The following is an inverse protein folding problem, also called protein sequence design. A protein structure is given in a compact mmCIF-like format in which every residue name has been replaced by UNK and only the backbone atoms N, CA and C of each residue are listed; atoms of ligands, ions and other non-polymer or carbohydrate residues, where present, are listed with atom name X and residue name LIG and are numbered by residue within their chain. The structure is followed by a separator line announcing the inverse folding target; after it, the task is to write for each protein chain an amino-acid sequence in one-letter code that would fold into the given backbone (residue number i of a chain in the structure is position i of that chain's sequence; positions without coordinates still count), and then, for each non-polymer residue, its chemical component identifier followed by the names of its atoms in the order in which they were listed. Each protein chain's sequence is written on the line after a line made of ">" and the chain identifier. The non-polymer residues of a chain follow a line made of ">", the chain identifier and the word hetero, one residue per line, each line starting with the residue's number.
data_IF_000711553163
#
_entry.id   IF_000711553163
#
_cell.length_a   1.000
_cell.length_b   1.000
_cell.length_c   1.000
_cell.angle_alpha   90.00
_cell.angle_beta   90.00
_cell.angle_gamma   90.00
#
_symmetry.space_group_name_H-M   'P 1'
#
loop_
_entity.id
_entity.type
_entity.pdbx_description
1 polymer ?
#
# COMPACT_ATOMS: atom_id res chain seq x y z
N UNK A 1 -4.22 -16.98 -13.77
CA UNK A 1 -4.36 -16.37 -11.85
C UNK A 1 -3.87 -14.91 -11.55
N UNK A 2 -2.66 -14.35 -12.20
CA UNK A 2 -2.76 -12.86 -12.10
C UNK A 2 -2.95 -11.86 -13.22
N UNK A 3 -4.04 -12.51 -13.38
CA UNK A 3 -5.08 -11.36 -14.21
C UNK A 3 -6.38 -11.82 -13.33
N UNK A 4 -6.69 -12.28 -12.28
CA UNK A 4 -8.01 -12.17 -11.71
C UNK A 4 -8.01 -11.40 -10.41
N UNK A 5 -6.60 -10.95 -9.84
CA UNK A 5 -6.49 -10.28 -8.91
C UNK A 5 -6.48 -8.54 -8.85
N UNK A 6 -6.36 -8.23 -10.21
CA UNK A 6 -6.08 -7.40 -10.55
C UNK A 6 -8.00 -6.58 -10.86
N UNK A 7 -8.55 -7.91 -10.76
CA UNK A 7 -10.02 -7.34 -10.69
C UNK A 7 -10.57 -6.48 -9.26
N UNK A 8 -9.81 -7.38 -8.60
CA UNK A 8 -10.16 -7.23 -7.69
C UNK A 8 -10.03 -5.76 -7.03
N UNK A 9 -8.49 -5.26 -7.02
CA UNK A 9 -8.40 -3.90 -6.32
C UNK A 9 -9.18 -3.39 -7.00
N UNK A 10 -9.33 -3.52 -8.82
CA UNK A 10 -9.94 -2.04 -9.64
C UNK A 10 -11.64 -1.79 -9.18
N UNK A 11 -12.28 -3.46 -9.03
CA UNK A 11 -13.50 -3.12 -8.14
C UNK A 11 -13.57 -2.63 -7.13
N UNK A 12 -12.83 -2.83 -6.04
CA UNK A 12 -12.43 -2.05 -4.97
C UNK A 12 -12.52 -1.16 -4.38
N UNK A 13 -11.34 -0.54 -5.46
CA UNK A 13 -11.50 1.19 -6.06
C UNK A 13 -12.87 1.72 -6.96
N UNK A 14 -13.70 0.60 -7.91
CA UNK A 14 -14.74 1.44 -8.17
C UNK A 14 -16.07 1.33 -6.89
N UNK A 15 -16.01 0.15 -6.32
CA UNK A 15 -16.97 0.33 -4.85
C UNK A 15 -16.72 0.81 -4.16
N UNK A 16 -15.50 1.74 -3.73
CA UNK A 16 -15.22 2.31 -2.88
C UNK A 16 -15.71 3.49 -3.47
N UNK A 17 -15.41 4.18 -4.35
CA UNK A 17 -15.94 5.00 -5.48
C UNK A 17 -17.63 5.43 -5.16
N UNK A 18 -18.20 4.53 -5.35
CA UNK A 18 -19.69 4.47 -5.49
C UNK A 18 -20.24 4.35 -3.98
N UNK A 19 -19.43 3.49 -3.00
CA UNK A 19 -19.91 4.27 -1.55
C UNK A 19 -19.45 5.33 -0.93
N UNK A 20 -18.46 6.43 -1.25
CA UNK A 20 -18.42 7.61 -0.80
C UNK A 20 -19.48 8.46 -1.55
N UNK A 21 -19.73 8.30 -2.64
CA UNK A 21 -20.91 8.86 -3.42
C UNK A 21 -22.38 8.85 -2.80
N UNK A 22 -22.46 7.66 -2.05
CA UNK A 22 -23.53 7.52 -1.29
C UNK A 22 -23.57 7.97 0.13
N UNK A 23 -22.51 8.40 0.57
CA UNK A 23 -22.56 9.00 1.61
C UNK A 23 -23.02 10.23 1.86
N UNK A 24 -22.81 10.93 1.24
CA UNK A 24 -23.12 12.82 0.24
C UNK A 24 -24.42 12.72 0.72
N UNK A 25 -25.35 11.75 0.83
CA UNK A 25 -27.23 11.82 1.28
C UNK A 25 -27.30 11.09 2.34
N UNK A 26 -26.71 10.37 3.05
CA UNK A 26 -27.03 10.18 4.66
C UNK A 26 -28.21 9.60 4.95
N UNK A 27 -29.37 9.16 4.00
CA UNK A 27 -30.01 7.48 4.12
C UNK A 27 -29.81 6.64 3.23
N UNK A 28 -30.74 5.46 4.18
CA UNK A 28 -31.03 4.03 3.69
C UNK A 28 -32.25 4.36 3.10
N UNK A 29 -31.94 4.88 1.37
CA UNK A 29 -33.10 4.64 0.76
C UNK A 29 -32.82 4.06 -0.38
N UNK A 30 -33.70 2.69 -1.24
CA UNK A 30 -33.72 2.09 -2.39
C UNK A 30 -35.34 2.42 -2.84
N UNK A 31 -35.49 3.67 -3.48
CA UNK A 31 -37.16 3.88 -4.20
C UNK A 31 -37.02 2.98 -5.66
N UNK A 32 -37.98 2.76 -5.54
CA UNK A 32 -38.04 1.71 -6.94
C UNK A 32 -37.64 2.80 -8.51
N UNK A 33 -37.48 2.23 -9.71
CA UNK A 33 -36.37 3.25 -10.18
C UNK A 33 -37.26 4.53 -11.17
N UNK A 34 -38.67 4.38 -10.67
CA UNK A 34 -39.66 5.54 -11.15
C UNK A 34 -39.64 6.98 -9.83
N UNK A 35 -38.98 6.72 -9.18
CA UNK A 35 -39.26 7.89 -8.13
C UNK A 35 -37.78 8.73 -8.25
N UNK A 36 -36.82 8.16 -8.90
CA UNK A 36 -35.22 8.70 -9.12
C UNK A 36 -35.60 9.77 -9.87
N UNK A 37 -36.71 9.96 -11.23
CA UNK A 37 -36.80 11.42 -11.71
C UNK A 37 -37.12 12.16 -11.40
N UNK A 38 -38.11 11.98 -10.44
CA UNK A 38 -39.07 13.52 -9.63
C UNK A 38 -37.84 13.65 -8.59
N UNK A 39 -37.12 13.20 -8.67
CA UNK A 39 -36.44 13.77 -7.09
C UNK A 39 -35.08 14.30 -7.80
N UNK A 40 -34.62 14.11 -8.75
CA UNK A 40 -33.52 14.96 -9.67
C UNK A 40 -34.15 16.11 -10.53
N UNK A 41 -35.16 16.26 -10.81
CA UNK A 41 -36.39 17.65 -11.12
C UNK A 41 -36.26 18.01 -9.94
N UNK A 42 -36.52 18.10 -8.42
CA UNK A 42 -36.86 19.19 -7.96
C UNK A 42 -35.71 19.57 -7.40
N UNK A 43 -34.59 19.36 -7.24
CA UNK A 43 -33.20 19.67 -6.96
C UNK A 43 -32.88 20.67 -7.68
N UNK A 44 -33.00 20.92 -9.05
CA UNK A 44 -32.57 21.64 -9.89
C UNK A 44 -33.72 23.31 -10.13
N UNK A 45 -34.54 23.38 -9.21
CA UNK A 45 -35.76 24.30 -9.53
C UNK A 45 -35.89 25.06 -7.99
N UNK A 46 -34.90 25.34 -7.09
CA UNK A 46 -35.23 26.69 -6.30
C UNK A 46 -33.64 26.50 -5.49
N UNK A 47 -32.76 27.28 -6.08
CA UNK A 47 -31.54 28.64 -5.18
C UNK A 47 -31.99 29.41 -6.77
N UNK A 48 -31.63 30.93 -5.84
CA UNK A 48 -31.73 32.10 -6.99
C UNK A 48 -30.04 32.81 -7.81
N UNK A 49 -30.83 33.17 -8.55
CA UNK A 49 -28.71 33.76 -9.63
C UNK A 49 -27.71 34.31 -8.76
N UNK A 50 -26.77 33.42 -8.54
CA UNK A 50 -25.20 33.64 -8.25
C UNK A 50 -24.54 32.69 -8.62
N UNK A 51 -24.14 32.95 -10.03
CA UNK A 51 -22.47 32.36 -10.59
C UNK A 51 -22.11 31.32 -9.90
N UNK A 52 -22.82 30.06 -10.52
CA UNK A 52 -21.72 28.79 -10.53
C UNK A 52 -21.26 28.86 -11.48
N UNK A 53 -19.69 29.35 -11.66
CA UNK A 53 -19.02 29.21 -12.39
C UNK A 53 -18.96 27.37 -13.11
N UNK A 54 -20.05 27.57 -14.53
CA UNK A 54 -19.67 26.29 -15.00
C UNK A 54 -18.01 25.63 -15.42
N UNK A 55 -18.16 24.29 -14.32
CA UNK A 55 -16.48 23.65 -15.25
C UNK A 55 -16.40 23.47 -16.84
N UNK A 56 -15.42 24.61 -17.14
CA UNK A 56 -15.32 24.32 -18.71
C UNK A 56 -15.34 22.90 -19.54
N UNK A 57 -17.12 22.51 -19.76
CA UNK A 57 -17.12 21.53 -20.72
C UNK A 57 -16.61 21.29 -21.47
N UNK A 58 -15.99 20.10 -21.69
CA UNK A 58 -15.14 19.73 -23.17
C UNK A 58 -16.12 19.67 -24.00
N UNK A 59 -15.90 19.99 -25.70
CA UNK A 59 -16.46 19.50 -27.01
C UNK A 59 -16.48 18.21 -26.38
N UNK A 60 -17.94 17.46 -26.83
CA UNK A 60 -17.71 15.98 -26.77
C UNK A 60 -16.62 15.30 -28.05
N UNK A 61 -16.67 16.25 -28.89
CA UNK A 61 -14.98 15.82 -29.95
C UNK A 61 -14.03 15.85 -29.66
N UNK A 62 -13.79 16.37 -28.30
CA UNK A 62 -12.04 16.54 -27.92
C UNK A 62 -11.77 15.19 -27.51
N UNK A 63 -10.15 15.56 -27.92
CA UNK A 63 -9.41 14.58 -27.85
C UNK A 63 -8.50 14.70 -26.57
N UNK A 64 -8.25 13.62 -25.73
CA UNK A 64 -7.38 13.19 -24.94
C UNK A 64 -6.16 12.99 -25.41
N UNK A 65 -4.99 13.80 -24.85
CA UNK A 65 -3.56 13.55 -25.38
C UNK A 65 -2.97 13.93 -24.94
N UNK A 66 -1.25 13.34 -24.29
CA UNK A 66 -0.57 13.71 -23.05
C UNK A 66 0.87 13.64 -23.95
N UNK A 67 1.36 14.80 -23.45
CA UNK A 67 3.11 14.11 -23.68
C UNK A 67 4.03 14.24 -22.84
N UNK A 68 4.59 13.45 -22.45
CA UNK A 68 5.88 13.50 -21.41
C UNK A 68 6.91 14.06 -21.32
N UNK A 69 7.06 15.23 -20.48
CA UNK A 69 7.89 16.89 -20.65
C UNK A 69 9.77 15.94 -20.01
N UNK A 70 9.31 15.70 -18.71
CA UNK A 70 9.81 15.34 -17.72
C UNK A 70 9.74 15.02 -16.18
N UNK A 71 11.03 13.96 -15.62
CA UNK A 71 11.19 13.69 -14.42
C UNK A 71 11.27 15.11 -13.71
N UNK A 72 10.93 15.77 -13.27
CA UNK A 72 10.59 17.10 -12.01
C UNK A 72 11.42 16.20 -10.55
N UNK A 73 11.06 15.40 -10.56
CA UNK A 73 11.86 14.75 -9.16
C UNK A 73 11.71 13.26 -9.13
N UNK A 74 13.13 12.50 -8.11
CA UNK A 74 13.30 11.45 -8.36
C UNK A 74 13.47 11.09 -10.37
N UNK A 75 15.07 11.24 -10.54
CA UNK A 75 15.34 10.97 -11.71
C UNK A 75 15.31 9.58 -12.21
N UNK A 76 15.06 8.91 -13.17
CA UNK A 76 15.55 7.54 -12.49
C UNK A 76 16.72 6.47 -12.68
N UNK A 77 16.21 5.61 -11.67
CA UNK A 77 17.80 4.94 -11.43
C UNK A 77 17.91 5.34 -9.82
N UNK A 78 17.40 6.71 -9.22
CA UNK A 78 17.56 7.19 -8.26
C UNK A 78 17.44 6.18 -7.13
N UNK A 79 18.89 6.10 -6.35
CA UNK A 79 18.70 5.57 -5.04
C UNK A 79 17.85 6.11 -3.61
N UNK A 80 16.67 5.62 -3.37
CA UNK A 80 15.75 5.16 -2.83
C UNK A 80 15.77 4.68 -1.29
N UNK A 81 16.28 5.10 -0.40
CA UNK A 81 16.66 3.89 0.93
C UNK A 81 14.79 3.22 0.86
N UNK A 82 15.13 2.07 1.48
CA UNK A 82 14.06 0.80 2.19
C UNK A 82 13.39 1.67 2.83
N UNK A 83 12.04 1.56 2.75
CA UNK A 83 10.60 1.94 3.18
C UNK A 83 10.73 3.52 3.17
N UNK A 84 11.95 3.98 2.91
CA UNK A 84 11.32 5.46 2.62
C UNK A 84 10.00 6.05 1.93
N UNK A 85 9.40 7.21 2.58
CA UNK A 85 8.42 7.66 1.44
C UNK A 85 9.48 8.57 0.63
N UNK A 86 8.72 8.96 -0.37
CA UNK A 86 9.67 9.89 -1.68
C UNK A 86 8.17 10.61 -2.65
N UNK A 87 8.58 11.83 -2.89
CA UNK A 87 7.55 12.10 -3.41
C UNK A 87 8.24 12.56 -4.87
N UNK A 88 7.17 11.94 -5.99
CA UNK A 88 7.43 11.78 -7.44
C UNK A 88 6.45 12.63 -7.75
N UNK A 89 7.31 13.36 -8.83
CA UNK A 89 6.68 14.47 -9.61
C UNK A 89 7.14 14.34 -11.04
N UNK A 90 6.11 14.16 -11.97
CA UNK A 90 6.33 14.34 -14.09
C UNK A 90 5.57 15.22 -14.36
N UNK A 91 6.34 15.91 -14.83
CA UNK A 91 5.74 17.53 -16.06
C UNK A 91 5.13 16.29 -16.93
N UNK A 92 4.32 17.06 -17.57
CA UNK A 92 3.55 16.46 -18.58
C UNK A 92 2.44 17.71 -19.34
N UNK A 93 2.62 17.87 -20.65
CA UNK A 93 2.22 18.73 -21.60
C UNK A 93 0.85 17.82 -21.89
N UNK A 94 -0.26 19.04 -22.07
CA UNK A 94 -2.10 18.74 -22.53
C UNK A 94 -1.45 18.79 -24.06
N UNK A 95 -1.39 18.50 -25.12
CA UNK A 95 -1.41 18.01 -26.24
C UNK A 95 -2.44 17.86 -27.13
N UNK A 96 -3.49 17.59 -26.35
CA UNK A 96 -5.10 17.41 -27.04
C UNK A 96 -5.95 18.48 -27.03
N UNK A 97 -7.21 18.12 -27.33
CA UNK A 97 -8.26 19.54 -27.23
C UNK A 97 -8.89 19.31 -26.19
N UNK A 98 -9.21 18.76 -25.54
CA UNK A 98 -9.81 18.69 -24.30
C UNK A 98 -8.82 19.29 -22.90
N UNK A 99 -9.48 19.91 -22.24
CA UNK A 99 -9.59 20.68 -20.53
C UNK A 99 -9.36 19.49 -19.82
N UNK A 100 -7.82 19.33 -19.56
CA UNK A 100 -8.27 17.67 -18.19
C UNK A 100 -8.34 18.94 -16.77
N UNK A 101 -9.18 17.76 -15.82
CA UNK A 101 -9.90 18.39 -14.82
C UNK A 101 -9.90 17.64 -13.50
N UNK A 102 -10.11 17.59 -12.57
CA UNK A 102 -9.87 17.23 -11.30
C UNK A 102 -11.20 15.39 -11.43
N UNK A 103 -11.38 15.31 -12.33
CA UNK A 103 -12.32 14.22 -12.64
C UNK A 103 -11.60 13.29 -13.34
N UNK A 104 -10.29 13.41 -14.17
CA UNK A 104 -9.37 13.04 -14.59
C UNK A 104 -8.25 12.27 -13.31
N UNK A 105 -8.26 10.90 -13.84
CA UNK A 105 -7.10 10.52 -12.52
C UNK A 105 -5.68 9.96 -13.25
N UNK A 106 -5.06 9.30 -12.57
CA UNK A 106 -3.63 8.47 -13.03
C UNK A 106 -3.64 7.21 -12.21
N UNK A 107 -3.80 6.03 -13.12
CA UNK A 107 -4.14 5.08 -12.65
C UNK A 107 -2.36 4.17 -12.71
N UNK A 108 -2.67 3.06 -12.10
CA UNK A 108 -1.56 2.17 -12.01
C UNK A 108 -1.67 1.38 -13.25
N UNK A 109 -1.07 1.14 -14.34
CA UNK A 109 -0.72 0.38 -15.55
C UNK A 109 -0.35 -0.73 -15.55
N UNK A 110 0.32 -1.53 -13.84
CA UNK A 110 0.95 -2.65 -13.95
C UNK A 110 1.30 -2.91 -12.35
N UNK A 111 0.87 -4.15 -11.90
CA UNK A 111 0.80 -4.04 -10.59
C UNK A 111 2.77 -3.73 -9.97
N UNK A 112 2.86 -3.02 -8.66
CA UNK A 112 4.27 -2.88 -8.47
C UNK A 112 4.52 -3.02 -6.74
N UNK A 113 5.82 -3.31 -6.22
CA UNK A 113 5.82 -3.12 -5.30
C UNK A 113 6.38 -1.65 -4.57
N UNK A 114 6.21 -0.96 -5.05
CA UNK A 114 6.18 0.60 -4.88
C UNK A 114 4.81 1.17 -4.69
N UNK A 115 4.86 1.28 -2.98
CA UNK A 115 3.34 1.61 -2.40
C UNK A 115 2.73 2.90 -2.40
N UNK A 116 1.57 3.18 -2.82
CA UNK A 116 1.00 4.63 -3.05
C UNK A 116 0.56 4.85 -2.34
N UNK A 117 0.40 5.90 -0.99
CA UNK A 117 -0.01 6.98 -0.16
C UNK A 117 -0.98 7.41 -1.22
N UNK A 118 -2.40 6.66 -0.93
CA UNK A 118 -3.93 7.27 -1.73
C UNK A 118 -4.75 8.42 -0.82
N UNK A 119 -3.75 9.13 -0.13
CA UNK A 119 -4.28 10.59 0.54
C UNK A 119 -3.90 11.70 -0.18
N UNK A 120 -3.35 11.24 -1.68
CA UNK A 120 -3.32 12.64 -2.36
C UNK A 120 -4.05 12.71 -3.69
N UNK A 121 -5.54 12.12 -4.10
CA UNK A 121 -6.48 11.54 -4.89
C UNK A 121 -6.30 12.87 -6.07
N UNK A 122 -5.78 13.62 -5.94
CA UNK A 122 -6.18 14.62 -7.63
C UNK A 122 -4.87 14.77 -7.83
N UNK A 123 -3.47 14.99 -8.40
CA UNK A 123 -2.08 15.23 -8.53
C UNK A 123 -2.17 16.61 -9.67
N UNK A 124 -3.32 17.58 -9.68
CA UNK A 124 -3.38 18.57 -10.71
C UNK A 124 -4.73 18.99 -10.64
N UNK A 125 -4.48 20.50 -10.98
CA UNK A 125 -6.15 21.23 -11.29
C UNK A 125 -6.53 21.24 -12.71
N UNK A 126 -7.55 22.18 -12.82
CA UNK A 126 -7.40 21.98 -14.43
C UNK A 126 -6.02 22.33 -15.52
N UNK A 127 -6.25 21.29 -16.70
CA UNK A 127 -4.94 21.52 -17.54
C UNK A 127 -5.39 21.89 -18.94
N UNK A 128 -5.30 23.46 -19.56
CA UNK A 128 -5.77 23.56 -20.65
C UNK A 128 -5.40 22.55 -21.71
N UNK A 129 -5.53 22.98 -23.12
CA UNK A 129 -4.68 22.39 -24.49
C UNK A 129 -3.73 23.44 -24.63
N UNK A 130 -2.39 22.91 -24.88
CA UNK A 130 -0.83 23.32 -24.88
C UNK A 130 -0.22 23.51 -23.27
N UNK A 131 -1.10 23.41 -22.00
CA UNK A 131 -0.81 24.02 -21.10
C UNK A 131 0.51 22.58 -20.47
N UNK A 132 0.99 23.05 -19.73
CA UNK A 132 1.95 22.11 -19.01
C UNK A 132 1.29 21.95 -17.53
N UNK A 133 1.74 20.73 -16.17
CA UNK A 133 1.51 20.31 -15.11
C UNK A 133 2.27 19.32 -14.74
N UNK A 134 2.50 19.52 -13.27
CA UNK A 134 3.51 18.69 -12.78
C UNK A 134 2.32 17.88 -11.87
N UNK A 135 2.45 16.14 -12.19
CA UNK A 135 2.03 15.50 -11.33
C UNK A 135 2.45 14.80 -10.26
N UNK A 136 1.98 15.23 -9.25
CA UNK A 136 2.89 14.28 -7.41
C UNK A 136 1.94 13.10 -6.82
N UNK A 137 3.06 12.48 -6.89
CA UNK A 137 2.45 11.06 -6.06
C UNK A 137 3.01 11.05 -5.23
N UNK A 138 2.84 10.38 -3.86
CA UNK A 138 3.58 10.47 -2.66
C UNK A 138 3.76 8.63 -2.67
N UNK A 139 4.78 8.26 -2.80
CA UNK A 139 5.17 7.10 -2.73
C UNK A 139 6.06 6.26 -1.85
N UNK A 140 6.00 4.83 -1.34
CA UNK A 140 6.87 3.95 -0.50
C UNK A 140 8.01 3.20 -1.57
N UNK A 141 8.78 3.04 -1.33
CA UNK A 141 10.24 2.73 -1.59
C UNK A 141 9.83 1.17 -0.63
N UNK A 142 10.29 -0.05 -1.81
CA UNK A 142 9.75 -1.38 -1.08
C UNK A 142 11.14 -1.52 0.06
N UNK A 143 10.87 -2.38 0.73
CA UNK A 143 12.50 -2.80 1.77
C UNK A 143 13.18 -3.70 0.96
N UNK A 144 13.39 -4.79 0.31
CA UNK A 144 14.16 -5.44 -0.60
C UNK A 144 14.96 -4.71 -1.34
N UNK A 145 16.21 -4.52 -1.14
CA UNK A 145 17.54 -4.13 -2.08
C UNK A 145 17.02 -4.70 -3.73
N UNK A 146 17.08 -3.39 -4.41
CA UNK A 146 16.57 -3.99 -5.94
C UNK A 146 16.34 -2.87 -7.04
N UNK A 147 15.83 -3.20 -7.93
CA UNK A 147 15.28 -1.85 -9.27
C UNK A 147 13.95 -2.61 -9.66
N UNK A 148 13.40 -0.94 -8.93
CA UNK A 148 11.75 -0.97 -8.74
C UNK A 148 11.48 -0.19 -9.99
N UNK A 149 10.24 -0.42 -10.80
CA UNK A 149 9.23 0.14 -11.80
C UNK A 149 8.17 0.05 -11.04
N UNK A 150 7.57 1.52 -11.46
CA UNK A 150 5.90 1.43 -11.55
C UNK A 150 5.46 2.56 -12.33
N UNK A 151 4.37 1.55 -13.80
CA UNK A 151 4.24 2.28 -14.47
C UNK A 151 2.20 3.10 -14.25
N UNK A 152 2.51 4.23 -14.53
CA UNK A 152 1.24 4.83 -14.43
C UNK A 152 0.49 5.54 -15.49
N UNK A 153 -0.51 5.27 -15.86
CA UNK A 153 -1.07 5.80 -17.38
C UNK A 153 -2.32 6.78 -16.92
N UNK A 154 -2.47 8.14 -17.70
CA UNK A 154 -3.88 9.22 -17.34
C UNK A 154 -5.23 7.88 -17.96
N UNK A 155 -6.06 8.17 -17.28
CA UNK A 155 -7.46 7.73 -17.69
C UNK A 155 -8.53 8.89 -17.68
N UNK A 156 -9.19 8.59 -18.53
CA UNK A 156 -10.51 10.05 -19.13
C UNK A 156 -11.56 9.51 -17.77
N UNK A 157 -12.18 11.02 -17.24
CA UNK A 157 -13.27 10.45 -16.15
C UNK A 157 -14.50 9.72 -17.03
N UNK A 158 -15.07 8.97 -15.61
CA UNK A 158 -16.43 8.14 -15.93
C UNK A 158 -17.12 8.60 -16.34
N UNK A 159 -17.88 8.90 -17.34
CA UNK A 159 -19.41 9.57 -17.69
C UNK A 159 -20.63 8.52 -17.01
N UNK A 160 -20.98 9.30 -16.28
CA UNK A 160 -22.13 8.73 -15.19
C UNK A 160 -23.64 8.56 -16.39
N UNK A 161 -23.90 9.72 -17.65
CA UNK A 161 -24.98 9.52 -18.76
C UNK A 161 -24.98 8.96 -19.76
N UNK A 162 -23.98 8.29 -20.16
CA UNK A 162 -23.33 7.30 -21.19
C UNK A 162 -23.02 6.29 -20.65
N UNK A 163 -22.81 6.58 -19.32
CA UNK A 163 -22.07 4.75 -18.59
C UNK A 163 -20.76 4.23 -19.17
N UNK A 164 -20.10 5.33 -19.62
CA UNK A 164 -18.77 4.94 -20.45
C UNK A 164 -17.80 4.80 -19.19
N UNK A 165 -16.69 3.90 -19.28
CA UNK A 165 -15.89 3.46 -18.53
C UNK A 165 -14.32 4.41 -18.36
N UNK A 166 -13.83 4.73 -17.54
CA UNK A 166 -12.56 5.92 -17.85
C UNK A 166 -11.35 4.97 -18.80
N UNK A 167 -11.02 5.57 -20.24
CA UNK A 167 -10.29 4.89 -20.83
C UNK A 167 -8.87 5.43 -20.84
N UNK A 168 -7.67 4.84 -20.95
CA UNK A 168 -6.30 5.20 -20.48
C UNK A 168 -6.03 5.37 -21.88
N UNK A 169 -5.37 7.19 -21.75
CA UNK A 169 -4.69 8.09 -22.74
C UNK A 169 -3.54 8.50 -22.84
N UNK A 170 -2.59 9.04 -23.43
CA UNK A 170 -1.06 9.84 -23.61
C UNK A 170 -0.31 8.33 -23.12
N UNK A 171 1.23 8.98 -23.02
CA UNK A 171 2.19 7.76 -22.92
C UNK A 171 1.48 7.26 -21.46
N UNK A 172 2.29 5.87 -21.11
CA UNK A 172 2.86 5.49 -19.85
C UNK A 172 4.35 5.98 -18.90
N UNK A 173 4.11 6.45 -18.03
CA UNK A 173 4.90 7.09 -17.25
C UNK A 173 5.01 6.57 -15.97
N UNK A 174 6.65 6.57 -15.82
CA UNK A 174 6.85 5.43 -14.69
C UNK A 174 7.99 6.22 -13.63
N UNK A 175 8.20 5.59 -12.24
CA UNK A 175 9.51 5.65 -11.34
C UNK A 175 10.09 4.48 -11.82
N UNK A 176 10.93 4.90 -11.66
CA UNK A 176 12.41 3.87 -11.79
C UNK A 176 13.30 4.51 -10.55
N UNK A 177 13.04 3.74 -9.55
CA UNK A 177 14.04 3.59 -8.11
C UNK A 177 15.03 2.58 -8.11
N UNK A 178 16.05 2.57 -7.57
CA UNK A 178 17.12 1.62 -7.27
C UNK A 178 17.15 1.71 -5.39
N UNK A 179 16.42 0.68 -4.80
CA UNK A 179 16.86 0.53 -3.58
C UNK A 179 18.20 -0.24 -3.18
N UNK A 180 19.06 0.49 -2.32
CA UNK A 180 20.44 -0.40 -2.01
C UNK A 180 20.06 -0.91 -1.49
N UNK A 181 21.44 -2.16 -0.90
CA UNK A 181 21.07 -3.48 -0.15
C UNK A 181 21.74 -2.56 1.42
N UNK A 182 22.07 -1.21 1.44
CA UNK A 182 22.36 -0.47 2.53
C UNK A 182 20.96 -0.11 2.92
N UNK A 183 19.65 -0.85 3.12
CA UNK A 183 18.67 -0.17 4.57
C UNK A 183 19.53 -0.71 5.67
N UNK A 184 19.94 0.48 6.52
CA UNK A 184 20.28 -0.18 7.55
C UNK A 184 19.48 -0.63 8.40
N UNK A 185 19.27 -2.29 8.69
CA UNK A 185 18.07 -2.86 9.01
C UNK A 185 17.38 -1.61 10.34
N UNK A 186 15.80 -1.56 10.26
CA UNK A 186 15.28 -1.04 11.50
C UNK A 186 15.95 -1.01 12.81
N UNK A 187 15.77 -0.74 13.82
CA UNK A 187 17.19 -0.52 15.21
C UNK A 187 16.41 -1.98 15.66
N UNK A 188 17.17 -2.85 16.29
CA UNK A 188 16.92 -3.78 17.20
C UNK A 188 15.95 -3.37 18.43
N UNK A 189 14.58 -4.56 18.27
CA UNK A 189 13.29 -3.88 19.23
C UNK A 189 13.75 -3.88 20.32
N UNK A 190 13.31 -2.90 20.93
CA UNK A 190 13.08 -2.35 22.65
C UNK A 190 12.02 -2.45 22.77
N UNK A 191 12.19 -2.86 24.40
CA UNK A 191 11.08 -2.81 25.15
C UNK A 191 10.44 -4.20 25.66
N UNK A 192 9.50 -3.75 26.20
CA UNK A 192 8.31 -5.20 26.44
C UNK A 192 7.39 -5.71 25.24
N UNK A 193 7.93 -6.71 24.93
CA UNK A 193 6.90 -7.06 23.92
C UNK A 193 5.91 -8.51 24.30
N UNK A 194 5.03 -8.69 23.79
CA UNK A 194 3.84 -9.81 24.65
C UNK A 194 3.22 -10.51 23.73
N UNK A 195 3.94 -12.26 23.93
CA UNK A 195 2.72 -13.16 22.68
C UNK A 195 1.52 -12.79 23.06
N UNK A 196 0.86 -12.72 21.42
CA UNK A 196 -0.42 -12.49 21.69
C UNK A 196 -1.61 -13.82 21.16
N UNK A 197 -0.71 -14.61 19.02
CA UNK A 197 -1.05 -15.33 18.81
C UNK A 197 -0.25 -15.87 18.32
N UNK A 198 -0.70 -17.13 18.01
CA UNK A 198 0.12 -18.11 17.33
C UNK A 198 -0.52 -18.91 15.91
N UNK A 199 0.41 -19.16 14.97
CA UNK A 199 0.09 -20.10 13.73
C UNK A 199 1.06 -21.35 13.67
N UNK A 200 0.25 -22.54 13.41
CA UNK A 200 0.97 -23.80 13.13
C UNK A 200 1.66 -23.56 11.73
N UNK A 201 3.11 -23.67 11.64
CA UNK A 201 3.68 -24.11 10.60
C UNK A 201 3.25 -25.68 9.93
N UNK A 202 3.64 -26.34 8.49
CA UNK A 202 3.19 -27.65 8.20
C UNK A 202 3.75 -28.63 9.22
N UNK A 203 4.89 -28.80 9.77
CA UNK A 203 5.40 -29.66 10.62
C UNK A 203 5.80 -28.88 11.93
N UNK A 204 4.96 -29.27 12.81
CA UNK A 204 5.10 -29.15 14.68
C UNK A 204 4.64 -30.11 15.71
N UNK A 205 5.56 -30.09 16.35
CA UNK A 205 4.96 -30.97 17.51
C UNK A 205 4.35 -30.74 18.56
N UNK A 206 3.86 -29.40 18.92
CA UNK A 206 3.33 -28.92 20.05
C UNK A 206 1.61 -28.81 19.90
N UNK A 207 1.11 -29.35 20.94
CA UNK A 207 -0.49 -29.22 21.00
C UNK A 207 -1.29 -28.19 21.39
N UNK A 208 -2.21 -27.94 21.04
CA UNK A 208 -2.75 -26.75 21.78
C UNK A 208 -2.94 -26.25 22.96
N UNK A 209 -2.82 -27.02 24.22
CA UNK A 209 -2.66 -26.64 25.33
C UNK A 209 -1.62 -26.07 25.62
N UNK A 210 0.14 -26.28 25.09
CA UNK A 210 1.10 -26.01 25.28
C UNK A 210 1.08 -24.42 24.30
N UNK A 211 0.66 -24.94 23.41
CA UNK A 211 0.86 -23.38 22.38
C UNK A 211 0.22 -22.28 23.50
N UNK A 212 -1.30 -22.57 23.72
CA UNK A 212 -2.20 -21.71 24.73
C UNK A 212 -1.25 -21.35 25.60
N UNK A 213 -0.53 -22.13 26.81
CA UNK A 213 0.19 -21.52 27.51
C UNK A 213 1.57 -20.57 27.52
N UNK A 214 1.95 -20.40 26.08
CA UNK A 214 2.95 -19.19 25.63
C UNK A 214 2.09 -18.00 25.65
N UNK A 215 1.20 -17.96 25.58
CA UNK A 215 0.27 -16.76 25.24
C UNK A 215 0.09 -15.93 26.46
N UNK A 216 0.06 -14.86 26.03
CA UNK A 216 0.20 -13.27 27.64
C UNK A 216 2.30 -13.75 28.12
N UNK A 217 2.72 -14.55 27.57
CA UNK A 217 4.30 -14.25 27.79
C UNK A 217 5.24 -13.55 27.49
N UNK A 218 5.68 -12.68 27.75
CA UNK A 218 6.86 -11.31 27.56
C UNK A 218 8.12 -11.49 27.74
N UNK A 219 8.34 -11.03 26.46
CA UNK A 219 9.91 -11.13 26.14
C UNK A 219 10.25 -9.35 26.40
N UNK A 220 11.30 -9.18 27.23
CA UNK A 220 11.86 -8.11 27.19
C UNK A 220 13.19 -8.08 26.39
N UNK A 221 13.50 -6.95 25.26
CA UNK A 221 14.57 -6.64 25.07
C UNK A 221 14.96 -5.27 24.85
N UNK A 222 16.40 -5.62 25.61
CA UNK A 222 17.20 -4.15 25.44
C UNK A 222 18.23 -4.40 24.54
N UNK A 223 19.50 -3.51 24.50
CA UNK A 223 20.53 -3.30 23.76
C UNK A 223 21.41 -4.46 23.87
N UNK A 224 21.51 -5.65 24.57
CA UNK A 224 22.55 -6.30 25.10
C UNK A 224 22.19 -7.71 25.58
N UNK A 225 20.88 -7.20 26.00
CA UNK A 225 20.57 -8.77 26.51
C UNK A 225 18.91 -8.52 26.11
N UNK A 226 18.30 -10.19 25.98
CA UNK A 226 17.08 -10.59 25.73
C UNK A 226 16.59 -11.37 27.44
N UNK A 227 15.48 -10.99 27.98
CA UNK A 227 14.88 -12.52 28.33
C UNK A 227 13.11 -13.08 27.96
N UNK A 228 13.22 -13.65 28.54
CA UNK A 228 11.89 -13.89 28.23
C UNK A 228 11.68 -15.36 29.17
N UNK A 229 9.95 -15.28 29.55
CA UNK A 229 9.88 -15.95 30.79
C UNK A 229 10.78 -15.61 32.04
N UNK A 230 11.60 -16.81 32.17
CA UNK A 230 12.55 -17.79 33.37
C UNK A 230 13.72 -17.38 32.91
N UNK A 231 14.04 -17.42 31.24
CA UNK A 231 15.46 -17.65 30.67
C UNK A 231 15.98 -16.51 30.22
N UNK A 232 17.34 -15.39 30.19
CA UNK A 232 17.59 -14.91 29.75
C UNK A 232 19.08 -15.03 29.38
N UNK A 233 19.61 -14.34 28.37
CA UNK A 233 20.83 -13.81 27.27
C UNK A 233 21.17 -12.30 27.14
N UNK A 234 22.72 -12.56 28.07
CA UNK A 234 23.37 -11.06 27.91
C UNK A 234 23.94 -11.09 27.32
N UNK A 235 24.98 -9.92 26.70
CA UNK A 235 26.18 -9.44 26.01
C UNK A 235 25.03 -10.32 24.31
N UNK A 236 24.28 -9.70 23.92
CA UNK A 236 23.24 -10.04 22.75
C UNK A 236 23.39 -9.03 21.76
N UNK A 237 23.94 -9.92 20.50
CA UNK A 237 24.58 -8.92 19.35
C UNK A 237 23.33 -8.50 18.44
N UNK A 238 22.88 -7.73 17.39
CA UNK A 238 21.52 -8.18 16.91
C UNK A 238 22.26 -8.16 15.29
N UNK A 239 21.71 -8.39 14.68
CA UNK A 239 22.04 -8.35 13.47
C UNK A 239 20.74 -8.55 12.48
N UNK A 240 20.36 -7.80 11.16
CA UNK A 240 19.08 -7.83 10.70
C UNK A 240 19.34 -8.01 9.27
N UNK A 241 18.67 -8.62 8.49
CA UNK A 241 18.53 -8.45 7.00
C UNK A 241 17.11 -8.82 6.28
N UNK A 242 17.07 -7.77 5.12
CA UNK A 242 15.78 -8.17 4.72
C UNK A 242 15.75 -9.40 3.84
N UNK A 243 14.25 -9.80 3.75
CA UNK A 243 14.47 -11.67 3.19
C UNK A 243 12.83 -11.36 2.41
N UNK A 244 13.06 -11.97 1.12
CA UNK A 244 11.99 -12.49 0.69
C UNK A 244 10.93 -13.19 1.10
N UNK A 245 9.84 -12.97 1.86
CA UNK A 245 8.98 -13.64 2.81
C UNK A 245 8.45 -15.34 2.19
N UNK A 246 7.80 -14.90 1.08
CA UNK A 246 8.20 -16.46 0.28
C UNK A 246 9.07 -17.61 0.07
N UNK A 247 10.23 -16.84 0.12
CA UNK A 247 11.21 -17.43 -0.49
C UNK A 247 12.14 -17.91 0.76
N UNK A 248 11.87 -17.05 2.29
CA UNK A 248 12.23 -17.38 2.93
C UNK A 248 12.02 -18.38 4.15
N UNK A 249 10.72 -18.05 4.39
CA UNK A 249 9.03 -19.32 4.64
C UNK A 249 9.66 -20.39 3.72
N UNK A 250 9.49 -20.61 2.73
CA UNK A 250 9.79 -22.03 1.86
C UNK A 250 10.78 -22.88 2.30
N UNK A 251 12.27 -21.83 2.58
CA UNK A 251 13.15 -22.40 2.41
C UNK A 251 13.65 -22.60 3.97
N UNK A 252 13.13 -22.14 4.68
CA UNK A 252 13.70 -22.40 6.14
C UNK A 252 12.29 -23.57 6.67
N UNK A 253 11.25 -22.94 6.91
CA UNK A 253 9.99 -23.81 7.65
C UNK A 253 9.47 -24.66 6.44
N UNK A 254 9.38 -24.68 5.27
CA UNK A 254 8.85 -25.64 4.37
C UNK A 254 7.42 -24.71 4.01
N UNK A 255 7.07 -23.28 4.71
CA UNK A 255 6.03 -23.01 5.12
C UNK A 255 5.58 -21.98 4.18
N UNK A 256 4.79 -22.16 3.12
CA UNK A 256 4.27 -20.58 2.39
C UNK A 256 3.63 -19.86 3.43
N UNK A 257 3.58 -18.50 3.12
CA UNK A 257 3.43 -17.02 3.73
C UNK A 257 1.56 -17.42 4.45
N UNK A 258 0.55 -17.49 3.63
CA UNK A 258 -0.53 -18.22 3.84
C UNK A 258 -0.84 -19.07 4.95
N UNK A 259 0.17 -19.78 5.50
CA UNK A 259 0.19 -20.99 6.57
C UNK A 259 0.38 -20.40 7.59
N UNK A 260 0.82 -18.76 7.73
CA UNK A 260 1.24 -18.25 9.09
C UNK A 260 0.38 -16.59 8.90
N UNK A 261 -0.57 -16.84 7.68
CA UNK A 261 -1.45 -15.61 8.03
C UNK A 261 -0.82 -14.19 7.44
N UNK A 262 0.67 -14.41 6.63
CA UNK A 262 1.29 -13.16 6.38
C UNK A 262 0.51 -12.85 4.64
N UNK A 263 0.56 -11.90 4.42
CA UNK A 263 0.49 -11.19 3.24
C UNK A 263 1.23 -10.38 2.39
N UNK A 264 1.25 -9.38 1.92
CA UNK A 264 2.06 -8.83 1.21
C UNK A 264 3.13 -7.71 2.31
N UNK A 265 3.41 -8.55 3.14
CA UNK A 265 4.08 -7.21 4.46
C UNK A 265 5.78 -7.74 4.30
N UNK A 266 6.34 -6.40 4.25
CA UNK A 266 7.93 -6.70 4.68
C UNK A 266 7.98 -6.96 5.66
N UNK A 267 9.18 -8.59 5.56
CA UNK A 267 9.89 -9.15 6.31
C UNK A 267 11.44 -9.16 6.63
N UNK A 268 11.69 -8.52 7.88
CA UNK A 268 13.34 -8.23 7.81
C UNK A 268 13.83 -9.70 9.07
N UNK A 269 14.67 -10.33 9.20
CA UNK A 269 15.34 -11.31 10.37
C UNK A 269 15.85 -10.84 10.58
N UNK A 270 15.77 -10.77 12.28
CA UNK A 270 16.91 -10.09 13.20
C UNK A 270 17.54 -11.48 13.84
N UNK A 271 18.65 -11.81 13.47
CA UNK A 271 19.69 -12.76 13.78
C UNK A 271 20.23 -11.98 15.26
N UNK A 272 20.30 -13.24 16.33
CA UNK A 272 20.99 -12.97 17.67
C UNK A 272 21.47 -14.01 18.39
N UNK A 273 22.82 -13.72 18.58
CA UNK A 273 23.66 -14.90 19.26
C UNK A 273 22.72 -15.83 20.64
N UNK A 274 21.32 -15.42 20.67
CA UNK A 274 20.67 -16.05 22.04
C UNK A 274 20.43 -17.22 21.88
N UNK A 275 20.66 -18.11 22.55
CA UNK A 275 20.19 -19.33 22.84
C UNK A 275 18.72 -19.92 23.57
N UNK A 276 17.77 -18.59 23.74
CA UNK A 276 16.15 -18.92 23.85
C UNK A 276 15.59 -19.86 23.04
N UNK A 277 15.35 -21.21 22.81
CA UNK A 277 14.11 -21.25 21.70
C UNK A 277 13.41 -20.26 21.17
N UNK A 278 13.50 -20.06 19.51
CA UNK A 278 12.84 -18.72 18.73
C UNK A 278 13.33 -17.83 18.83
N UNK A 279 14.61 -17.23 19.18
CA UNK A 279 15.46 -15.95 19.18
C UNK A 279 16.44 -15.83 18.70
N UNK A 280 16.93 -16.91 18.28
CA UNK A 280 18.13 -17.22 17.60
C UNK A 280 17.75 -16.38 16.37
N UNK A 281 16.74 -16.50 15.66
CA UNK A 281 16.28 -15.78 14.52
C UNK A 281 14.81 -15.26 14.72
N UNK A 282 14.89 -14.23 14.92
CA UNK A 282 13.45 -13.37 15.30
C UNK A 282 12.71 -12.65 13.59
N UNK A 283 11.30 -13.10 13.25
CA UNK A 283 11.13 -12.29 11.72
C UNK A 283 10.35 -10.68 12.53
N UNK A 284 10.67 -9.94 11.64
CA UNK A 284 9.84 -9.35 12.18
C UNK A 284 9.26 -8.39 10.55
N UNK A 285 8.12 -8.20 11.08
CA UNK A 285 7.35 -7.85 10.03
C UNK A 285 6.70 -5.88 10.12
N UNK A 286 6.89 -5.57 9.60
CA UNK A 286 6.69 -3.84 9.43
C UNK A 286 6.06 -3.36 8.89
N UNK A 287 4.78 -3.11 9.03
CA UNK A 287 3.83 -1.88 7.94
C UNK A 287 4.03 -0.19 8.18
N UNK A 288 3.42 0.47 7.93
CA UNK A 288 3.61 2.26 8.26
C UNK A 288 2.84 2.28 9.50
N UNK A 289 2.09 1.34 10.07
CA UNK A 289 1.33 1.57 11.02
C UNK A 289 1.54 0.68 12.40
N UNK A 290 2.00 -0.86 11.98
CA UNK A 290 2.58 -1.49 13.37
C UNK A 290 3.65 -2.40 13.30
N UNK A 291 4.73 -2.68 14.19
CA UNK A 291 5.47 -3.46 14.08
C UNK A 291 5.30 -4.85 14.54
N UNK A 292 5.38 -6.19 14.53
CA UNK A 292 5.12 -7.52 14.81
C UNK A 292 6.50 -8.68 15.07
N UNK A 293 6.38 -8.86 16.05
CA UNK A 293 7.67 -9.89 16.15
C UNK A 293 7.14 -11.04 16.12
N UNK A 294 7.77 -12.12 15.55
CA UNK A 294 7.34 -13.48 15.57
C UNK A 294 8.59 -14.11 15.58
N UNK A 295 8.29 -15.34 16.39
CA UNK A 295 9.61 -16.04 17.19
C UNK A 295 8.98 -17.86 16.60
N UNK A 296 9.70 -18.74 16.17
CA UNK A 296 9.21 -19.79 15.48
C UNK A 296 10.14 -21.09 17.06
N UNK A 297 9.07 -21.63 17.78
CA UNK A 297 9.54 -22.84 18.51
C UNK A 297 8.82 -23.81 18.49
N UNK A 298 9.41 -24.84 18.03
CA UNK A 298 9.27 -26.02 17.78
C UNK A 298 8.05 -26.18 16.68
N UNK A 299 7.98 -25.53 15.41
CA UNK A 299 7.09 -25.49 14.61
C UNK A 299 6.09 -24.87 14.56
N UNK A 300 6.05 -23.87 15.63
CA UNK A 300 4.86 -23.11 16.09
C UNK A 300 5.24 -21.57 15.44
N UNK A 301 4.83 -20.47 15.12
CA UNK A 301 4.98 -19.25 15.37
C UNK A 301 4.36 -18.67 15.98
N UNK A 302 4.82 -17.62 17.15
CA UNK A 302 4.35 -16.85 18.31
C UNK A 302 4.04 -15.69 17.69
N UNK A 303 3.30 -14.26 17.82
CA UNK A 303 3.17 -13.78 17.20
C UNK A 303 3.57 -12.23 18.66
N UNK A 304 4.46 -11.41 18.35
CA UNK A 304 4.41 -10.96 19.81
C UNK A 304 3.51 -8.76 19.07
N UNK A 305 3.17 -8.19 20.02
CA UNK A 305 3.37 -6.87 20.13
C UNK A 305 4.06 -6.08 21.50
N UNK A 306 4.36 -4.98 20.59
CA UNK A 306 5.08 -4.25 21.75
C UNK A 306 4.32 -3.69 22.65
N UNK A 307 4.72 -3.64 24.13
CA UNK A 307 3.71 -3.31 25.44
C UNK A 307 4.69 -1.50 25.32
N UNK A 308 3.50 -0.77 25.42
CA UNK A 308 3.49 0.26 25.40
C UNK A 308 3.60 1.10 27.22
#
# INVERSE_FOLDING_TARGET
>A
DNLYRSNEAYETYIDNKFAQLAELDGSEFSPPLAELDAFVQTIFIADDASTVTSLPLNDPNCVNEATFVADVTIPDGTAVPARSQFEKIWRLRNTGSCTWTAAYDLIPAAPSPIEVEWENKRPFGAVAPGEEVDLTLNLVAPALAGTYLADWQLHTPFDIQSNTFPEPFGPRIYTEIAVPENGQPDPPPQGEWQLYSYAYGPVHAVTEEQANAQISKKALFTPTSITFSDQSCDNVTYTARYVNPADYLQQTYQAPPETIYLGQENMDIITTNCTIPGFSDIIRLTTIHNTTLIINQDGVFYFMYQNN
#
